data_IF_928698707979
#
_entry.id   IF_928698707979
#
_cell.length_a   1.000
_cell.length_b   1.000
_cell.length_c   1.000
_cell.angle_alpha   90.00
_cell.angle_beta   90.00
_cell.angle_gamma   90.00
#
_symmetry.space_group_name_H-M   'P 1'
#
loop_
_entity.id
_entity.type
_entity.pdbx_description
1 polymer ?
#
# COMPACT_ATOMS: atom_id res chain seq x y z
N UNK A 1 9.18 13.74 -8.36
CA UNK A 1 9.03 12.60 -9.06
C UNK A 1 7.21 12.62 -8.78
N UNK A 2 6.52 11.31 -9.73
CA UNK A 2 5.12 11.00 -9.03
C UNK A 2 5.10 9.76 -9.13
N UNK A 3 3.48 9.35 -8.93
CA UNK A 3 2.60 8.12 -8.53
C UNK A 3 2.29 7.77 -9.98
N UNK A 4 3.12 7.97 -11.17
CA UNK A 4 2.37 7.37 -12.57
C UNK A 4 2.96 6.36 -13.01
N UNK A 5 4.43 6.19 -11.95
CA UNK A 5 4.70 4.73 -13.05
C UNK A 5 4.21 3.55 -12.00
N UNK A 6 3.68 3.90 -10.88
CA UNK A 6 3.22 2.68 -9.68
C UNK A 6 1.62 3.08 -9.81
N UNK A 7 1.20 3.75 -9.98
CA UNK A 7 -0.53 3.90 -10.63
C UNK A 7 -1.40 2.69 -10.88
N UNK A 8 -0.79 2.15 -12.38
CA UNK A 8 -1.53 1.74 -13.04
C UNK A 8 -1.51 -0.03 -12.81
N UNK A 9 -0.18 -0.13 -11.91
CA UNK A 9 -0.40 -1.41 -11.16
C UNK A 9 -1.26 -1.41 -9.83
N UNK A 10 -1.15 0.04 -8.88
CA UNK A 10 -1.80 0.28 -7.67
C UNK A 10 -3.03 -0.24 -8.12
N UNK A 11 -3.97 0.72 -8.98
CA UNK A 11 -4.89 0.30 -9.32
C UNK A 11 -5.67 -0.81 -9.53
N UNK A 12 -4.73 -1.34 -10.66
CA UNK A 12 -5.39 -3.15 -11.13
C UNK A 12 -5.15 -3.99 -9.49
N UNK A 13 -4.23 -3.88 -9.11
CA UNK A 13 -3.98 -4.53 -7.75
C UNK A 13 -5.32 -4.46 -6.63
N UNK A 14 -5.75 -3.16 -6.35
CA UNK A 14 -6.90 -2.83 -5.52
C UNK A 14 -8.13 -3.11 -6.04
N UNK A 15 -8.00 -3.04 -7.24
CA UNK A 15 -9.43 -3.51 -7.66
C UNK A 15 -9.57 -4.85 -7.72
N UNK A 16 -8.69 -6.09 -7.73
CA UNK A 16 -8.33 -7.35 -7.65
C UNK A 16 -8.82 -7.53 -6.22
N UNK A 17 -8.81 -6.63 -5.50
CA UNK A 17 -9.17 -6.90 -3.89
C UNK A 17 -10.01 -6.06 -3.49
N UNK A 18 -11.03 -5.94 -4.89
CA UNK A 18 -11.99 -4.78 -3.75
C UNK A 18 -11.90 -3.48 -2.91
N UNK A 19 -10.55 -2.97 -3.10
CA UNK A 19 -10.02 -1.86 -1.79
C UNK A 19 -10.11 -0.82 -2.97
N UNK A 20 -10.40 0.10 -1.95
CA UNK A 20 -10.18 2.12 -2.05
C UNK A 20 -9.03 2.23 -1.94
N UNK A 21 -8.44 2.87 -3.15
CA UNK A 21 -7.30 3.82 -3.10
C UNK A 21 -7.30 5.54 -2.74
N UNK A 22 -6.97 5.50 -1.51
CA UNK A 22 -7.12 7.30 -1.49
C UNK A 22 -6.16 8.02 -1.82
N UNK A 23 -6.07 9.17 -2.74
CA UNK A 23 -5.06 9.86 -3.47
C UNK A 23 -4.71 11.17 -2.81
N UNK A 24 -5.17 11.31 -1.83
CA UNK A 24 -5.36 13.18 -1.21
C UNK A 24 -5.52 12.49 0.43
N UNK A 25 -4.90 13.48 1.19
CA UNK A 25 -4.66 13.52 2.28
C UNK A 25 -4.18 15.03 3.08
N UNK A 26 -5.10 15.66 3.40
CA UNK A 26 -5.20 17.15 3.69
C UNK A 26 -4.88 17.74 2.24
N UNK A 27 -3.67 18.08 2.45
CA UNK A 27 -2.83 19.33 1.10
C UNK A 27 -1.96 18.30 0.17
N UNK A 28 -1.99 16.88 0.97
CA UNK A 28 -1.03 15.97 0.27
C UNK A 28 -1.22 14.77 -0.02
N UNK A 29 -0.99 14.72 -1.73
CA UNK A 29 -0.77 13.69 -2.42
C UNK A 29 -0.20 12.23 -1.89
N UNK A 30 -1.07 11.61 -1.81
CA UNK A 30 -0.63 10.16 -1.21
C UNK A 30 -0.91 8.67 -1.91
N UNK A 31 -0.93 7.84 -1.82
CA UNK A 31 -1.28 6.26 -2.01
C UNK A 31 -1.61 5.59 -1.23
N UNK A 32 -2.58 5.62 -0.41
CA UNK A 32 -3.02 4.84 0.82
C UNK A 32 -4.69 4.01 0.81
N UNK A 33 -4.34 2.91 1.43
CA UNK A 33 -5.63 2.10 1.33
C UNK A 33 -6.16 1.71 2.40
N UNK A 34 -7.25 1.59 3.41
CA UNK A 34 -7.72 1.05 4.14
C UNK A 34 -8.14 -0.54 4.07
N UNK A 35 -7.35 -1.42 5.26
CA UNK A 35 -7.95 -2.90 5.11
C UNK A 35 -8.76 -2.74 6.45
N UNK A 36 -10.23 -3.55 5.70
CA UNK A 36 -10.81 -3.44 7.34
C UNK A 36 -11.24 -4.87 7.52
N UNK A 37 -11.04 -6.06 8.99
CA UNK A 37 -11.07 -7.13 8.89
C UNK A 37 -12.01 -7.58 9.58
N UNK A 38 -13.01 -8.64 9.10
CA UNK A 38 -13.99 -9.17 9.69
C UNK A 38 -14.58 -8.54 10.87
N UNK A 39 -13.98 -8.13 11.82
CA UNK A 39 -14.02 -8.32 13.51
C UNK A 39 -13.85 -6.36 13.59
N UNK A 40 -13.76 -5.73 12.30
CA UNK A 40 -13.81 -4.24 12.60
C UNK A 40 -12.22 -3.85 12.40
N UNK A 41 -11.48 -4.10 12.83
CA UNK A 41 -9.76 -4.01 12.91
C UNK A 41 -9.47 -2.92 11.55
N UNK A 42 -8.82 -1.93 11.50
CA UNK A 42 -8.34 -1.19 10.60
C UNK A 42 -7.05 -1.21 10.88
N UNK A 43 -6.78 -1.29 9.50
CA UNK A 43 -5.07 -1.53 9.38
C UNK A 43 -4.97 -0.58 7.69
N UNK A 44 -3.74 0.05 7.59
CA UNK A 44 -3.33 1.00 6.64
C UNK A 44 -2.40 0.03 6.07
N UNK A 45 -2.35 0.42 4.79
CA UNK A 45 -1.47 0.06 3.73
C UNK A 45 -1.08 1.34 2.99
N UNK A 46 0.12 1.94 2.50
CA UNK A 46 0.53 3.03 1.91
C UNK A 46 1.90 2.86 1.04
N UNK A 47 2.20 3.85 0.25
CA UNK A 47 3.04 3.94 -1.20
C UNK A 47 3.77 5.18 -1.06
N UNK A 48 5.18 5.04 -0.30
CA UNK A 48 5.96 6.55 -1.00
C UNK A 48 6.29 6.58 -1.81
N UNK A 49 6.55 7.73 -2.38
CA UNK A 49 6.70 8.79 -3.68
C UNK A 49 7.97 7.67 -4.48
N UNK A 50 8.13 7.08 -5.45
CA UNK A 50 8.58 6.15 -5.92
C UNK A 50 10.43 7.01 -5.95
N UNK A 51 11.58 6.58 -5.46
CA UNK A 51 12.92 7.05 -5.56
C UNK A 51 13.23 7.56 -6.71
N UNK A 52 14.33 8.14 -6.88
CA UNK A 52 15.09 8.67 -7.98
C UNK A 52 15.52 7.41 -8.58
N UNK A 53 15.98 6.48 -7.84
CA UNK A 53 16.41 4.91 -8.09
C UNK A 53 15.51 4.23 -8.88
N UNK A 54 14.28 4.23 -8.65
CA UNK A 54 13.31 3.50 -8.90
C UNK A 54 13.11 2.68 -7.56
N UNK A 55 13.30 2.65 -6.81
CA UNK A 55 13.06 1.76 -5.59
C UNK A 55 11.57 2.27 -4.90
N UNK A 56 10.47 1.55 -4.65
CA UNK A 56 9.04 2.05 -4.19
C UNK A 56 9.09 1.48 -2.76
N UNK A 57 8.66 2.28 -1.49
CA UNK A 57 8.34 1.54 -0.72
C UNK A 57 7.24 1.72 -0.63
N UNK A 58 6.74 0.20 0.58
CA UNK A 58 5.24 -0.53 0.67
C UNK A 58 5.14 -0.75 2.32
N UNK A 59 4.60 -0.10 3.05
CA UNK A 59 4.24 0.25 4.19
C UNK A 59 2.83 -0.36 4.88
N UNK A 60 2.74 -1.38 5.32
CA UNK A 60 1.46 -1.96 6.28
C UNK A 60 1.68 -1.47 7.73
N UNK A 61 0.78 -1.35 8.07
CA UNK A 61 0.32 -0.73 9.68
C UNK A 61 -0.97 -0.92 10.57
N UNK A 62 -0.80 -1.40 11.46
CA UNK A 62 -2.12 -2.12 12.18
C UNK A 62 -2.60 -0.99 12.94
N UNK A 63 -2.38 0.33 12.21
CA UNK A 63 -3.10 1.56 13.52
C UNK A 63 -2.38 1.59 14.93
N UNK A 64 -1.64 0.53 15.48
CA UNK A 64 -1.48 0.40 16.97
C UNK A 64 0.19 0.42 16.95
N UNK A 65 0.62 -0.81 16.50
CA UNK A 65 2.50 -0.98 17.40
C UNK A 65 2.93 -1.88 16.20
N UNK A 66 2.21 -2.81 15.37
CA UNK A 66 2.83 -3.28 14.20
C UNK A 66 2.77 -2.64 13.17
N UNK A 67 4.03 -2.48 12.27
CA UNK A 67 4.35 -1.90 10.72
C UNK A 67 4.99 -2.81 10.26
N UNK A 68 5.03 -2.89 9.42
CA UNK A 68 5.89 -4.20 8.44
C UNK A 68 6.02 -2.90 6.87
N UNK A 69 7.36 -2.83 7.03
CA UNK A 69 7.70 -2.37 5.66
C UNK A 69 8.37 -3.25 4.59
N UNK A 70 8.26 -2.85 2.86
CA UNK A 70 9.02 -3.68 2.27
C UNK A 70 9.29 -2.78 0.83
N UNK A 71 10.96 -2.93 0.20
CA UNK A 71 11.17 -2.09 -0.65
C UNK A 71 11.04 -2.89 -2.09
N UNK A 72 10.28 -2.41 -2.85
CA UNK A 72 10.09 -2.83 -3.73
C UNK A 72 10.60 -2.02 -5.55
N UNK A 73 10.99 -3.01 -6.46
CA UNK A 73 11.41 -2.14 -7.91
C UNK A 73 9.94 -2.32 -8.94
N UNK A 74 9.93 -1.32 -9.69
CA UNK A 74 8.63 -2.02 -10.42
C UNK A 74 8.19 -3.11 -11.02
N UNK A 75 9.12 -4.31 -11.46
CA UNK A 75 8.99 -5.26 -11.34
C UNK A 75 8.63 -6.15 -10.36
N UNK A 76 8.82 -6.27 -8.81
CA UNK A 76 8.29 -6.46 -7.65
C UNK A 76 7.32 -5.95 -7.17
N UNK A 77 6.88 -4.44 -7.46
CA UNK A 77 6.08 -3.80 -6.62
C UNK A 77 4.37 -4.60 -6.51
N UNK A 78 4.12 -5.47 -7.69
CA UNK A 78 3.08 -6.22 -6.93
C UNK A 78 3.23 -7.18 -5.82
N UNK A 79 4.21 -7.67 -6.26
CA UNK A 79 4.54 -8.75 -5.34
C UNK A 79 4.32 -8.81 -3.89
N UNK A 80 5.04 -7.17 -3.91
CA UNK A 80 5.13 -6.26 -2.10
C UNK A 80 4.02 -6.16 -1.66
N UNK A 81 3.09 -5.46 -2.43
CA UNK A 81 1.47 -5.08 -2.30
C UNK A 81 0.91 -6.26 -1.42
N UNK A 82 1.09 -7.50 -2.46
CA UNK A 82 0.40 -8.72 -1.88
C UNK A 82 1.22 -9.21 -0.35
N UNK A 83 2.31 -9.18 -0.77
CA UNK A 83 2.86 -9.45 0.99
C UNK A 83 3.01 -8.94 1.88
N UNK A 84 2.51 -7.20 1.36
CA UNK A 84 1.68 -6.36 2.89
C UNK A 84 0.50 -6.78 2.98
N UNK A 85 -0.69 -7.24 2.13
CA UNK A 85 -1.90 -7.13 2.39
C UNK A 85 -1.96 -8.63 3.35
N UNK A 86 -1.11 -9.29 2.67
CA UNK A 86 -1.45 -10.97 3.48
C UNK A 86 -0.48 -10.66 4.79
N UNK A 87 0.37 -9.54 4.91
CA UNK A 87 0.44 -9.59 6.24
C UNK A 87 -0.58 -8.93 7.33
N UNK A 88 -1.28 -7.83 6.88
CA UNK A 88 -2.51 -7.42 6.94
C UNK A 88 -3.69 -8.63 7.89
N UNK A 89 -3.69 -9.36 6.68
CA UNK A 89 -4.70 -10.52 7.21
C UNK A 89 -4.01 -11.46 8.31
N UNK A 90 -2.49 -11.95 8.27
CA UNK A 90 -2.39 -12.44 9.16
C UNK A 90 -2.42 -11.61 11.01
N UNK A 91 -2.57 -10.24 10.97
CA UNK A 91 -2.79 -9.53 11.94
C UNK A 91 -4.33 -9.29 12.49
N UNK A 92 -5.10 -10.05 12.09
CA UNK A 92 -6.84 -9.74 11.92
C UNK A 92 -6.84 -10.54 13.10
#
# INVERSE_FOLDING_TARGET
>A
MSYSIVDPILEAWADSHSLHIHTQYQDAEVRSIDIVSPQGKRFQLWIDEPSRSGDISVHIWDMKKRRQDYVATKSSFKDKLEAAYQQAQSWF
#
